data_IF_895449973283
#
_entry.id   IF_895449973283
#
_cell.length_a   1.000
_cell.length_b   1.000
_cell.length_c   1.000
_cell.angle_alpha   90.00
_cell.angle_beta   90.00
_cell.angle_gamma   90.00
#
_symmetry.space_group_name_H-M   'P 1'
#
loop_
_entity.id
_entity.type
_entity.pdbx_description
1 polymer ?
#
# COMPACT_ATOMS: atom_id res chain seq x y z
N UNK A 1 8.85 8.62 34.09
CA UNK A 1 7.82 9.01 33.18
C UNK A 1 6.62 9.37 34.11
N UNK A 2 5.68 8.47 34.72
CA UNK A 2 4.75 9.14 35.51
C UNK A 2 4.62 10.34 36.54
N UNK A 3 5.94 10.16 37.39
CA UNK A 3 6.46 10.83 38.61
C UNK A 3 6.21 12.38 37.69
N UNK A 4 6.99 12.70 36.64
CA UNK A 4 7.53 13.74 36.03
C UNK A 4 6.92 14.23 35.44
N UNK A 5 5.78 14.04 34.88
CA UNK A 5 5.50 14.06 32.94
C UNK A 5 5.63 13.60 32.09
N UNK A 6 7.30 13.28 31.79
CA UNK A 6 7.73 12.98 30.77
C UNK A 6 7.36 11.72 29.97
N UNK A 7 7.37 11.86 29.01
CA UNK A 7 6.99 10.73 27.91
C UNK A 7 8.13 9.52 27.48
N UNK A 8 8.07 7.95 27.34
CA UNK A 8 9.05 7.42 27.02
C UNK A 8 8.57 6.88 25.67
N UNK A 9 9.13 6.53 24.94
CA UNK A 9 9.39 5.89 23.40
C UNK A 9 10.18 4.73 23.66
N UNK A 10 9.65 3.58 23.59
CA UNK A 10 10.28 2.01 23.46
C UNK A 10 9.99 1.47 24.79
N UNK A 11 10.60 0.63 25.79
CA UNK A 11 11.89 0.40 25.83
C UNK A 11 12.12 -0.56 24.47
N UNK A 12 13.47 -0.97 24.42
CA UNK A 12 13.63 -2.54 23.37
C UNK A 12 13.43 -1.92 21.45
N UNK A 13 13.49 -0.20 21.87
CA UNK A 13 13.44 0.43 20.43
C UNK A 13 14.94 0.46 19.63
N UNK A 14 14.66 0.69 18.20
CA UNK A 14 16.17 0.80 17.24
C UNK A 14 16.23 2.78 17.54
N UNK A 15 15.20 3.15 18.22
CA UNK A 15 15.34 4.23 17.96
C UNK A 15 14.40 5.13 16.78
N UNK A 16 14.64 6.19 16.29
CA UNK A 16 14.10 7.01 15.09
C UNK A 16 15.45 7.82 14.21
N UNK A 17 14.87 7.94 12.97
CA UNK A 17 15.18 8.78 12.31
C UNK A 17 14.44 9.91 11.70
N UNK A 18 14.58 11.48 11.89
CA UNK A 18 13.38 12.22 11.11
C UNK A 18 14.23 13.04 10.35
N UNK A 19 14.31 12.67 8.75
CA UNK A 19 14.93 13.14 7.71
C UNK A 19 14.95 14.75 7.41
N UNK A 20 13.74 14.91 7.86
CA UNK A 20 13.17 16.46 7.50
C UNK A 20 14.15 17.23 8.36
N UNK A 21 14.15 16.71 9.77
CA UNK A 21 15.18 17.37 10.77
C UNK A 21 16.54 17.03 10.69
N UNK A 22 17.16 16.24 10.26
CA UNK A 22 18.46 15.62 9.90
C UNK A 22 18.71 15.09 11.19
N UNK A 23 18.07 14.01 11.76
CA UNK A 23 17.99 13.38 13.28
C UNK A 23 18.12 12.21 13.49
N UNK A 24 19.27 11.52 13.28
CA UNK A 24 19.17 10.24 13.48
C UNK A 24 19.58 9.92 14.92
N UNK A 25 18.53 9.45 15.64
CA UNK A 25 18.21 9.17 17.34
C UNK A 25 18.27 7.84 17.17
N UNK A 26 19.70 6.60 16.22
CA UNK A 26 18.78 5.59 16.21
C UNK A 26 20.38 5.35 16.48
N UNK A 27 20.93 3.68 16.04
CA UNK A 27 21.69 2.86 16.12
C UNK A 27 21.64 1.77 14.64
N UNK A 28 21.14 2.14 13.43
CA UNK A 28 20.97 1.45 12.52
C UNK A 28 22.07 2.06 11.53
N UNK A 29 22.38 0.80 10.75
CA UNK A 29 23.66 0.92 9.90
C UNK A 29 22.87 1.89 8.91
N UNK A 30 21.10 1.40 7.78
CA UNK A 30 20.84 2.24 7.26
C UNK A 30 20.90 3.50 7.25
N UNK A 31 20.69 4.24 8.23
CA UNK A 31 21.20 5.97 8.26
C UNK A 31 22.66 6.82 7.99
N UNK A 32 23.07 5.39 8.10
CA UNK A 32 24.78 5.89 7.65
C UNK A 32 24.79 6.75 6.49
N UNK A 33 25.54 7.66 6.32
CA UNK A 33 25.92 8.82 5.22
C UNK A 33 27.44 8.41 5.09
N UNK A 34 27.53 7.99 3.81
CA UNK A 34 28.84 8.05 2.66
C UNK A 34 29.07 9.14 2.35
N UNK A 35 29.70 10.12 2.62
CA UNK A 35 29.97 11.39 1.91
C UNK A 35 29.77 11.35 0.67
N UNK A 36 29.66 11.83 -0.21
CA UNK A 36 29.75 12.25 -1.53
C UNK A 36 28.61 11.08 -2.39
N UNK A 37 28.18 9.98 -1.53
CA UNK A 37 27.39 9.37 -2.30
C UNK A 37 25.98 9.90 -2.62
N UNK A 38 25.93 9.95 -4.37
CA UNK A 38 24.36 10.34 -4.65
C UNK A 38 23.11 9.68 -4.20
N UNK A 39 22.22 10.51 -3.78
CA UNK A 39 21.00 9.86 -3.22
C UNK A 39 19.74 9.79 -4.33
N UNK A 40 19.85 8.61 -4.62
CA UNK A 40 18.46 8.64 -5.55
C UNK A 40 16.92 8.89 -4.73
N UNK A 41 16.49 9.71 -5.96
CA UNK A 41 15.29 10.36 -5.40
C UNK A 41 14.59 10.63 -6.29
N UNK A 42 13.42 9.67 -6.45
CA UNK A 42 12.44 9.76 -7.99
C UNK A 42 11.19 10.74 -7.41
N UNK A 43 10.86 10.93 -5.93
CA UNK A 43 9.95 11.31 -5.95
C UNK A 43 9.88 12.67 -4.89
N UNK A 44 9.46 13.52 -4.38
CA UNK A 44 9.13 14.71 -3.49
C UNK A 44 8.21 14.23 -2.46
N UNK A 45 7.36 13.47 -2.59
CA UNK A 45 6.21 12.83 -2.08
C UNK A 45 7.14 11.92 -0.96
N UNK A 46 6.29 11.32 0.36
CA UNK A 46 7.60 11.32 1.51
C UNK A 46 6.53 10.14 2.17
N UNK A 47 7.49 9.13 2.48
CA UNK A 47 7.07 7.72 3.31
C UNK A 47 7.07 8.32 5.36
N UNK A 48 5.92 8.20 5.83
CA UNK A 48 6.82 7.99 7.06
C UNK A 48 5.94 6.63 7.65
N UNK A 49 7.44 5.98 8.51
CA UNK A 49 7.34 4.35 9.02
C UNK A 49 7.39 4.39 10.66
N UNK A 50 6.08 3.65 10.76
CA UNK A 50 6.07 3.33 11.99
C UNK A 50 6.29 1.81 12.35
N UNK A 51 7.34 1.12 13.11
CA UNK A 51 7.57 -0.30 13.40
C UNK A 51 7.64 -0.67 14.66
N UNK A 52 6.92 -1.93 14.74
CA UNK A 52 7.25 -2.65 16.45
C UNK A 52 8.46 -2.96 16.45
N UNK A 53 8.61 -3.82 15.27
CA UNK A 53 9.89 -4.38 15.03
C UNK A 53 11.31 -2.86 14.45
N UNK A 54 12.14 -2.93 15.48
CA UNK A 54 12.85 -2.09 14.64
C UNK A 54 13.89 -1.99 13.40
N UNK A 55 14.76 -3.49 13.44
CA UNK A 55 15.13 -4.25 12.62
C UNK A 55 13.89 -3.85 11.03
N UNK A 56 12.99 -4.43 11.35
CA UNK A 56 11.76 -4.55 10.35
C UNK A 56 11.46 -2.73 9.78
N UNK A 57 11.59 -1.76 10.94
CA UNK A 57 11.40 -0.55 10.32
C UNK A 57 11.94 0.08 9.16
N UNK A 58 13.75 0.02 9.77
CA UNK A 58 14.44 0.33 8.87
C UNK A 58 14.91 -0.12 7.87
N UNK A 59 14.51 -1.90 7.39
CA UNK A 59 14.39 -2.60 6.61
C UNK A 59 13.60 -1.68 5.88
N UNK A 60 12.38 -1.58 5.69
CA UNK A 60 11.10 -0.64 4.75
C UNK A 60 12.19 0.62 4.53
N UNK A 61 12.99 1.32 5.80
CA UNK A 61 13.10 2.76 4.97
C UNK A 61 14.49 2.08 4.05
N UNK A 62 15.45 1.14 4.23
CA UNK A 62 16.42 0.96 3.54
C UNK A 62 15.89 1.02 1.76
N UNK A 63 15.09 0.17 1.77
CA UNK A 63 14.40 -0.63 0.56
C UNK A 63 13.76 0.37 0.27
N UNK A 64 12.71 1.64 0.30
CA UNK A 64 12.56 2.88 0.23
C UNK A 64 13.51 3.93 -0.54
N UNK A 65 14.70 3.74 0.22
CA UNK A 65 15.61 4.62 -0.42
C UNK A 65 16.41 4.25 -1.25
N UNK A 66 16.44 2.87 -1.57
CA UNK A 66 17.14 1.92 -2.61
C UNK A 66 15.99 2.61 -3.77
N UNK A 67 14.83 2.35 -3.74
CA UNK A 67 13.94 2.71 -4.51
C UNK A 67 13.91 4.10 -4.73
N UNK A 68 14.55 5.08 -4.25
CA UNK A 68 14.56 6.27 -4.48
C UNK A 68 13.00 7.19 -3.94
N UNK A 69 12.66 6.26 -3.16
CA UNK A 69 11.27 6.89 -2.40
C UNK A 69 11.99 8.14 -1.30
N UNK A 70 11.44 9.39 -0.88
CA UNK A 70 11.48 10.34 -0.14
C UNK A 70 10.93 10.12 1.15
N UNK A 71 11.76 10.10 2.40
CA UNK A 71 11.12 10.04 3.64
C UNK A 71 11.15 11.06 4.28
N UNK A 72 9.71 11.25 5.16
CA UNK A 72 10.07 12.28 5.97
C UNK A 72 10.64 11.36 7.56
N UNK A 73 9.75 10.81 8.51
CA UNK A 73 10.31 9.41 9.93
C UNK A 73 10.28 8.26 9.39
N UNK A 74 11.52 7.84 10.02
CA UNK A 74 11.08 6.18 10.74
C UNK A 74 11.15 6.16 12.14
N UNK A 75 10.10 5.17 12.90
CA UNK A 75 10.28 4.99 14.46
C UNK A 75 9.63 3.63 15.05
N UNK A 76 10.58 3.50 15.24
CA UNK A 76 10.85 1.97 15.94
C UNK A 76 9.94 2.48 17.50
N UNK A 77 9.01 1.26 17.79
CA UNK A 77 8.12 1.78 19.07
C UNK A 77 8.71 0.68 19.87
N UNK A 78 9.19 -0.35 19.42
CA UNK A 78 9.56 -1.62 20.38
C UNK A 78 8.82 -2.11 21.25
N UNK A 79 9.02 -1.96 23.06
CA UNK A 79 8.06 -2.30 24.15
C UNK A 79 6.99 -1.67 24.25
N UNK A 80 6.74 -0.78 23.51
CA UNK A 80 5.41 0.45 23.22
C UNK A 80 4.66 0.53 25.10
N UNK A 81 5.94 0.88 26.26
CA UNK A 81 5.80 1.04 27.75
C UNK A 81 4.84 2.59 27.75
N UNK A 82 4.67 3.31 27.01
CA UNK A 82 3.99 4.68 27.22
C UNK A 82 3.64 4.86 25.71
N UNK A 83 4.67 5.73 24.93
CA UNK A 83 4.33 5.81 23.54
C UNK A 83 3.65 4.46 22.69
N UNK A 84 2.87 4.18 21.65
CA UNK A 84 2.88 3.12 20.79
C UNK A 84 2.62 3.55 19.66
N UNK A 85 1.93 2.72 18.94
CA UNK A 85 1.85 2.71 16.93
C UNK A 85 0.37 3.87 17.06
N UNK A 86 -0.31 3.72 17.95
CA UNK A 86 -1.80 4.94 18.10
C UNK A 86 -1.29 6.06 18.05
N UNK A 87 -0.19 6.65 19.21
CA UNK A 87 0.59 7.90 19.30
C UNK A 87 1.36 8.21 17.73
N UNK A 88 2.15 7.39 17.28
CA UNK A 88 2.58 7.89 16.01
C UNK A 88 1.99 7.71 15.06
N UNK A 89 1.39 6.82 14.39
CA UNK A 89 -0.21 7.56 13.64
C UNK A 89 -0.45 8.16 13.87
N UNK A 90 -1.01 8.91 15.24
CA UNK A 90 -1.80 10.06 15.06
C UNK A 90 -0.92 11.15 14.57
N UNK A 91 0.31 11.61 15.06
CA UNK A 91 1.15 12.61 14.68
C UNK A 91 1.57 12.22 13.14
N UNK A 92 1.70 11.34 12.34
CA UNK A 92 2.35 11.17 10.90
C UNK A 92 1.27 11.81 10.28
N UNK A 93 -0.36 11.37 10.80
CA UNK A 93 -1.69 11.54 9.92
C UNK A 93 -1.71 13.53 9.79
N UNK A 94 -1.81 13.80 11.02
CA UNK A 94 -1.27 15.42 11.13
C UNK A 94 -0.01 16.07 10.65
N UNK A 95 1.47 15.49 10.40
CA UNK A 95 2.11 15.84 9.94
C UNK A 95 2.08 16.19 8.02
N UNK A 96 2.51 17.42 7.94
CA UNK A 96 2.72 17.60 6.49
C UNK A 96 3.76 17.65 5.54
N UNK A 97 4.65 17.46 6.53
CA UNK A 97 5.76 16.11 5.59
C UNK A 97 6.10 14.51 5.57
N UNK A 98 4.69 14.03 6.17
CA UNK A 98 4.57 12.80 5.59
C UNK A 98 3.10 12.32 4.68
N UNK A 99 2.88 11.83 3.24
CA UNK A 99 2.37 11.69 2.58
C UNK A 99 1.71 10.33 2.32
N UNK A 100 2.80 9.52 2.74
CA UNK A 100 2.31 8.37 3.01
C UNK A 100 2.39 7.27 4.33
N UNK A 101 1.78 6.33 4.89
CA UNK A 101 1.76 6.11 6.22
C UNK A 101 2.45 4.51 6.29
N UNK A 102 3.66 4.05 6.78
CA UNK A 102 3.91 2.20 6.28
C UNK A 102 3.80 2.21 7.97
N UNK A 103 3.24 1.33 8.47
CA UNK A 103 2.73 0.39 9.77
C UNK A 103 3.53 -0.77 9.82
N UNK A 104 4.43 -1.51 10.34
CA UNK A 104 4.75 -2.62 11.03
C UNK A 104 4.37 -2.88 12.62
N UNK A 105 3.22 -3.73 12.47
CA UNK A 105 2.49 -4.10 13.69
C UNK A 105 2.32 -5.59 13.81
N UNK A 106 2.65 -5.76 15.40
CA UNK A 106 2.57 -7.22 15.98
C UNK A 106 1.65 -7.40 16.41
N UNK A 107 0.74 -6.10 16.71
CA UNK A 107 -0.63 -5.50 17.93
C UNK A 107 -0.80 -4.63 18.34
N UNK A 108 -2.01 -4.65 18.68
CA UNK A 108 -2.28 -2.99 18.63
C UNK A 108 -2.82 -3.06 20.61
N UNK A 109 -2.11 -2.32 21.23
CA UNK A 109 -2.12 -2.32 22.87
C UNK A 109 -3.03 -0.98 23.31
N UNK A 110 -2.94 0.33 22.87
CA UNK A 110 -4.34 1.36 23.34
C UNK A 110 -4.99 1.49 22.07
N UNK A 111 -5.76 0.57 22.02
CA UNK A 111 -7.30 0.11 20.55
C UNK A 111 -7.54 1.97 20.48
N UNK A 112 -8.15 2.64 21.60
CA UNK A 112 -9.00 3.60 21.14
C UNK A 112 -8.11 4.91 21.04
N UNK A 113 -6.64 5.07 20.95
CA UNK A 113 -5.77 5.94 20.35
C UNK A 113 -5.56 5.47 19.21
N UNK A 114 -5.52 3.80 18.58
CA UNK A 114 -5.26 3.73 17.12
C UNK A 114 -6.30 3.90 16.32
N UNK A 115 -7.64 3.52 17.00
CA UNK A 115 -8.86 3.70 16.14
C UNK A 115 -9.30 4.81 15.97
N UNK A 116 -8.93 6.66 16.50
CA UNK A 116 -8.86 7.63 16.83
C UNK A 116 -7.93 7.75 15.48
N UNK A 117 -6.59 7.43 15.33
CA UNK A 117 -5.70 8.14 14.68
C UNK A 117 -6.24 7.64 12.67
N UNK A 118 -6.64 6.27 13.16
CA UNK A 118 -7.42 5.52 11.98
C UNK A 118 -8.42 6.34 11.26
N UNK A 119 -9.53 6.64 11.98
CA UNK A 119 -10.76 7.55 11.87
C UNK A 119 -9.84 8.95 11.47
N UNK A 120 -8.87 9.73 11.67
CA UNK A 120 -8.59 10.85 11.08
C UNK A 120 -7.91 10.78 9.91
N UNK A 121 -7.03 10.01 9.66
CA UNK A 121 -6.41 8.79 8.42
C UNK A 121 -7.55 8.93 7.21
N UNK A 122 -8.57 8.33 7.81
CA UNK A 122 -9.59 8.06 6.68
C UNK A 122 -10.43 9.43 6.08
N UNK A 123 -10.78 10.43 7.32
CA UNK A 123 -11.31 11.31 6.92
C UNK A 123 -10.46 12.36 6.19
N UNK A 124 -9.81 12.42 6.17
CA UNK A 124 -8.60 13.38 5.67
C UNK A 124 -7.94 12.28 4.24
N UNK A 125 -8.24 11.53 3.92
CA UNK A 125 -7.31 10.57 3.10
C UNK A 125 -6.31 10.31 2.61
N UNK A 126 -5.70 10.33 3.84
CA UNK A 126 -3.96 10.00 4.30
C UNK A 126 -3.72 8.66 4.16
N UNK A 127 -3.04 8.10 2.89
CA UNK A 127 -2.94 6.16 2.71
C UNK A 127 -2.09 5.76 3.99
N UNK A 128 -3.06 4.84 4.24
CA UNK A 128 -1.73 3.92 5.58
C UNK A 128 -1.77 2.21 5.16
N UNK A 129 -0.78 2.26 4.88
CA UNK A 129 -0.45 1.25 4.12
C UNK A 129 0.18 -0.17 5.92
N UNK A 130 -0.70 -1.55 5.84
CA UNK A 130 -0.31 -1.89 7.43
C UNK A 130 0.48 -3.50 7.02
N UNK A 131 1.59 -3.50 7.43
CA UNK A 131 2.02 -5.41 7.65
C UNK A 131 1.86 -5.87 8.86
N UNK A 132 0.59 -6.46 9.17
CA UNK A 132 0.33 -6.85 10.44
C UNK A 132 0.90 -8.55 10.17
N UNK A 133 1.63 -8.61 11.17
CA UNK A 133 2.46 -10.25 11.17
C UNK A 133 1.44 -10.74 12.01
N UNK A 134 1.16 -12.19 12.20
CA UNK A 134 0.57 -13.03 13.35
C UNK A 134 -0.22 -13.79 12.59
N UNK A 135 -0.23 -14.18 11.09
CA UNK A 135 -1.63 -14.12 10.66
C UNK A 135 -1.79 -15.97 10.60
N UNK A 136 -0.51 -16.97 10.31
CA UNK A 136 -0.58 -18.12 10.91
C UNK A 136 -0.45 -18.70 12.32
N UNK A 137 -1.03 -19.83 12.60
CA UNK A 137 -0.75 -20.32 13.82
C UNK A 137 0.91 -20.43 14.42
N UNK A 138 1.46 -20.48 13.60
CA UNK A 138 3.40 -20.32 13.73
C UNK A 138 3.57 -18.89 13.86
N UNK A 139 3.00 -17.65 13.22
CA UNK A 139 3.34 -16.54 13.59
C UNK A 139 2.90 -15.93 14.36
N UNK A 140 1.74 -16.59 15.30
CA UNK A 140 0.62 -16.39 16.52
C UNK A 140 1.65 -16.57 17.39
N UNK A 141 1.99 -17.97 17.37
CA UNK A 141 3.25 -18.77 18.37
C UNK A 141 3.81 -18.03 18.84
N UNK A 142 4.78 -17.33 18.01
CA UNK A 142 5.99 -16.25 17.67
C UNK A 142 5.95 -15.28 18.21
N UNK A 143 4.67 -14.36 17.97
CA UNK A 143 4.93 -12.52 18.16
C UNK A 143 4.10 -13.31 19.91
N UNK A 144 3.48 -13.91 20.27
CA UNK A 144 3.09 -13.91 21.58
C UNK A 144 4.21 -14.56 22.92
N UNK A 145 5.43 -15.38 21.95
CA UNK A 145 6.48 -15.45 22.91
C UNK A 145 7.52 -14.10 22.34
N UNK A 146 7.70 -13.44 22.13
CA UNK A 146 8.17 -12.07 21.44
C UNK A 146 7.66 -10.69 22.01
N UNK A 147 6.44 -10.87 22.30
CA UNK A 147 5.48 -9.37 22.65
C UNK A 147 5.13 -9.66 24.01
N UNK A 148 4.83 -10.60 24.66
CA UNK A 148 4.08 -10.77 25.27
C UNK A 148 2.45 -10.63 25.81
N UNK A 149 1.99 -10.47 23.95
CA UNK A 149 1.14 -9.99 23.76
C UNK A 149 -0.03 -11.24 23.67
N UNK A 150 -1.03 -11.58 23.55
CA UNK A 150 -1.83 -12.57 23.34
C UNK A 150 -2.70 -12.45 22.04
N UNK A 151 -2.32 -11.51 21.48
CA UNK A 151 -3.30 -11.13 20.67
C UNK A 151 -3.06 -11.60 18.70
N UNK A 152 -2.98 -13.21 18.33
CA UNK A 152 -3.14 -13.33 17.61
C UNK A 152 -4.32 -12.40 15.90
N UNK A 153 -3.41 -12.75 15.20
CA UNK A 153 -4.32 -12.65 14.35
C UNK A 153 -5.82 -13.16 14.27
N UNK A 154 -6.22 -11.64 14.27
CA UNK A 154 -8.24 -12.56 13.94
C UNK A 154 -8.84 -10.95 13.29
N UNK A 155 -10.53 -11.58 13.04
CA UNK A 155 -11.19 -10.91 12.18
C UNK A 155 -11.65 -10.04 12.15
N UNK A 156 -11.44 -9.34 14.00
CA UNK A 156 -11.11 -7.68 14.21
C UNK A 156 -10.31 -6.84 13.62
N UNK A 157 -9.47 -7.43 13.09
CA UNK A 157 -8.31 -6.82 12.52
C UNK A 157 -8.56 -6.21 11.09
N UNK A 158 -8.89 -7.45 10.43
CA UNK A 158 -9.62 -6.97 8.82
C UNK A 158 -10.57 -6.32 8.86
N UNK A 159 -11.54 -6.58 9.76
CA UNK A 159 -12.76 -5.29 9.97
C UNK A 159 -11.92 -4.13 10.35
N UNK A 160 -10.89 -3.70 11.24
CA UNK A 160 -10.59 -2.27 11.73
C UNK A 160 -9.74 -1.80 10.08
N UNK A 161 -9.53 -2.73 9.45
CA UNK A 161 -8.46 -2.31 8.66
C UNK A 161 -9.22 -1.75 7.25
N UNK A 162 -10.09 -2.77 6.61
CA UNK A 162 -11.56 -2.18 6.14
C UNK A 162 -12.60 -1.02 6.03
N UNK A 163 -12.22 -0.65 7.33
CA UNK A 163 -13.51 0.17 7.82
C UNK A 163 -12.65 1.61 8.06
N UNK A 164 -11.60 1.87 7.77
CA UNK A 164 -10.42 2.66 7.92
C UNK A 164 -10.00 2.83 6.53
N UNK A 165 -10.11 1.86 5.37
CA UNK A 165 -9.36 2.38 4.16
C UNK A 165 -7.48 1.68 4.62
N UNK A 166 -7.37 0.88 5.62
CA UNK A 166 -5.95 0.31 5.33
C UNK A 166 -5.59 -0.18 4.08
N UNK A 167 -4.10 -0.51 3.71
CA UNK A 167 -3.14 -0.79 2.84
C UNK A 167 -3.01 -2.08 3.07
N UNK A 168 -3.50 -3.34 2.97
CA UNK A 168 -2.82 -4.42 3.81
C UNK A 168 -1.80 -5.33 2.68
N UNK A 169 -0.24 -4.85 3.60
CA UNK A 169 0.52 -5.76 2.58
C UNK A 169 1.28 -6.80 3.33
N UNK A 170 1.43 -7.79 2.50
CA UNK A 170 1.98 -9.20 3.12
C UNK A 170 3.35 -9.35 3.42
N UNK A 171 4.46 -8.62 2.29
CA UNK A 171 6.08 -8.49 2.84
C UNK A 171 6.49 -7.10 2.66
N UNK A 172 7.84 -7.13 2.94
CA UNK A 172 8.26 -5.48 3.10
C UNK A 172 8.54 -5.08 1.33
N UNK A 173 8.61 -5.96 0.16
CA UNK A 173 8.92 -5.73 -0.77
C UNK A 173 7.66 -4.97 -1.48
N UNK A 174 6.18 -5.73 -1.01
CA UNK A 174 4.75 -5.25 -1.02
C UNK A 174 4.85 -4.06 -1.00
N UNK A 175 4.96 -4.14 0.15
CA UNK A 175 4.59 -2.94 1.00
C UNK A 175 5.35 -1.24 0.58
N UNK A 176 6.97 -1.35 0.35
CA UNK A 176 7.33 -0.46 -0.46
C UNK A 176 7.27 -0.87 -1.28
N UNK A 177 6.81 -1.15 -2.57
CA UNK A 177 6.26 -0.78 -3.82
C UNK A 177 4.64 -0.41 -3.70
N UNK A 178 3.86 -0.67 -2.92
CA UNK A 178 2.53 -0.26 -3.07
C UNK A 178 2.71 1.41 -2.63
N UNK A 179 3.78 1.74 -1.56
CA UNK A 179 3.76 3.45 -1.16
C UNK A 179 5.08 3.86 -2.44
N UNK A 180 5.96 3.13 -3.89
CA UNK A 180 6.53 3.54 -4.49
C UNK A 180 5.27 4.25 -5.62
N UNK A 181 4.51 3.28 -5.67
CA UNK A 181 3.02 3.53 -6.72
C UNK A 181 2.43 4.66 -6.10
N UNK A 182 1.64 5.01 -5.09
CA UNK A 182 1.46 6.30 -4.18
C UNK A 182 1.81 7.37 -4.31
N UNK A 183 3.48 7.53 -4.19
CA UNK A 183 4.24 7.99 -3.87
C UNK A 183 4.34 8.46 -5.24
N UNK A 184 4.62 8.16 -6.03
CA UNK A 184 4.81 8.57 -7.82
C UNK A 184 3.56 9.00 -8.87
N UNK A 185 2.24 8.34 -8.29
CA UNK A 185 0.93 8.04 -9.30
C UNK A 185 -0.21 8.97 -8.83
N UNK A 186 -0.99 9.78 -9.54
CA UNK A 186 -2.14 9.95 -9.00
C UNK A 186 -3.30 8.88 -9.10
N UNK A 187 -4.35 8.88 -8.48
CA UNK A 187 -5.13 7.64 -7.87
C UNK A 187 -6.15 7.36 -9.22
N UNK A 188 -5.98 6.06 -9.87
CA UNK A 188 -6.73 5.72 -11.22
C UNK A 188 -8.32 5.92 -10.68
N UNK A 189 -9.18 6.02 -11.91
CA UNK A 189 -10.49 6.22 -11.58
C UNK A 189 -11.11 4.89 -12.05
N UNK A 190 -11.12 3.71 -12.69
CA UNK A 190 -11.13 2.33 -12.80
C UNK A 190 -9.83 1.19 -12.75
N UNK A 191 -10.54 0.27 -13.33
CA UNK A 191 -9.76 -0.88 -12.77
C UNK A 191 -8.91 -1.17 -14.78
N UNK A 192 -9.07 -0.41 -15.44
CA UNK A 192 -8.98 -1.02 -16.55
C UNK A 192 -7.63 -0.40 -17.02
N UNK A 193 -6.34 -1.22 -17.46
CA UNK A 193 -5.06 -0.86 -17.72
C UNK A 193 -4.50 -1.66 -19.33
N UNK A 194 -3.76 -0.35 -19.39
CA UNK A 194 -2.85 -0.61 -20.61
C UNK A 194 -1.52 -0.88 -20.33
N UNK A 195 -1.21 -1.81 -20.88
CA UNK A 195 0.31 -2.61 -20.79
C UNK A 195 1.06 -2.06 -21.89
N UNK A 196 2.04 -1.31 -22.06
CA UNK A 196 2.85 -1.43 -23.04
C UNK A 196 4.27 -1.69 -23.10
N UNK A 197 4.60 -2.03 -23.95
CA UNK A 197 5.67 -3.28 -23.83
C UNK A 197 7.09 -2.97 -24.99
N UNK A 198 8.13 -2.87 -24.85
CA UNK A 198 9.33 -3.09 -25.80
C UNK A 198 9.30 -4.93 -25.92
N UNK A 199 8.58 -5.82 -25.35
CA UNK A 199 8.81 -6.89 -25.23
C UNK A 199 7.87 -8.00 -25.66
N UNK A 200 6.96 -8.67 -26.87
CA UNK A 200 5.69 -9.39 -26.55
C UNK A 200 6.09 -10.50 -25.30
N UNK A 201 6.91 -11.13 -25.08
CA UNK A 201 7.08 -12.13 -24.02
C UNK A 201 6.34 -11.09 -22.05
N UNK A 202 7.15 -10.36 -22.52
CA UNK A 202 6.80 -9.58 -21.08
C UNK A 202 5.37 -9.16 -21.10
N UNK A 203 5.46 -8.55 -22.21
CA UNK A 203 4.24 -7.49 -22.50
C UNK A 203 2.75 -8.87 -21.95
N UNK A 204 2.86 -9.98 -22.74
CA UNK A 204 1.91 -11.30 -22.13
C UNK A 204 2.08 -11.52 -20.30
N UNK A 205 3.11 -11.88 -20.12
CA UNK A 205 3.66 -12.22 -18.48
C UNK A 205 2.66 -10.62 -17.84
N UNK A 206 2.81 -9.51 -18.23
CA UNK A 206 2.51 -8.17 -17.28
C UNK A 206 0.39 -8.06 -17.46
N UNK A 207 0.02 -8.68 -18.36
CA UNK A 207 -1.21 -9.13 -18.87
C UNK A 207 -1.58 -10.02 -17.60
N UNK A 208 -1.36 -10.81 -17.63
CA UNK A 208 -1.53 -11.89 -16.57
C UNK A 208 -1.63 -11.74 -15.54
N UNK A 209 -0.62 -11.04 -15.09
CA UNK A 209 -0.09 -10.39 -13.94
C UNK A 209 -1.49 -9.70 -13.24
N UNK A 210 -1.27 -8.98 -13.99
CA UNK A 210 -2.74 -7.28 -13.72
C UNK A 210 -3.71 -7.97 -13.45
N UNK A 211 -3.99 -9.18 -14.77
CA UNK A 211 -5.53 -9.73 -14.82
C UNK A 211 -5.64 -10.68 -13.51
N UNK A 212 -5.19 -11.33 -13.03
CA UNK A 212 -4.48 -12.58 -11.95
C UNK A 212 -4.97 -11.44 -10.63
N UNK A 213 -4.80 -10.60 -10.71
CA UNK A 213 -5.02 -9.13 -9.43
C UNK A 213 -6.76 -8.28 -9.80
N UNK A 214 -7.67 -8.76 -10.55
CA UNK A 214 -8.78 -8.55 -11.37
C UNK A 214 -8.97 -7.66 -12.07
N UNK A 215 -7.93 -6.34 -11.86
CA UNK A 215 -7.70 -5.76 -12.86
C UNK A 215 -7.51 -6.16 -14.93
N UNK A 216 -8.47 -5.22 -15.62
CA UNK A 216 -8.78 -5.59 -16.79
C UNK A 216 -7.88 -4.67 -18.22
N UNK A 217 -7.57 -5.98 -19.01
CA UNK A 217 -6.36 -4.79 -19.97
C UNK A 217 -7.43 -5.39 -21.57
N UNK A 218 -8.67 -4.52 -21.59
CA UNK A 218 -9.39 -4.50 -22.44
C UNK A 218 -8.58 -4.05 -23.99
N UNK A 219 -9.19 -4.85 -25.00
CA UNK A 219 -8.94 -4.00 -26.76
C UNK A 219 -9.64 -2.72 -26.42
N UNK A 220 -8.30 -2.08 -27.21
CA UNK A 220 -8.27 -0.28 -27.65
C UNK A 220 -9.31 -0.52 -28.56
N UNK A 221 -9.76 0.76 -28.76
CA UNK A 221 -10.91 1.33 -30.03
C UNK A 221 -9.50 0.90 -31.67
N UNK A 222 -10.31 0.72 -32.43
CA UNK A 222 -9.47 0.87 -33.92
C UNK A 222 -8.79 2.37 -34.14
N UNK A 223 -9.74 3.45 -33.53
CA UNK A 223 -9.42 4.70 -33.68
C UNK A 223 -7.40 5.17 -32.51
N UNK A 224 -7.61 4.31 -31.47
CA UNK A 224 -6.39 4.38 -31.03
C UNK A 224 -5.47 3.52 -31.35
N UNK A 225 -5.87 2.47 -31.88
CA UNK A 225 -5.38 1.24 -32.37
C UNK A 225 -4.61 2.25 -33.41
N UNK A 226 -5.18 2.67 -34.27
CA UNK A 226 -4.62 3.46 -35.66
C UNK A 226 -3.33 4.34 -35.39
N UNK A 227 -3.58 5.04 -34.42
CA UNK A 227 -3.12 6.24 -34.25
C UNK A 227 -1.57 5.59 -33.42
N UNK A 228 -1.13 4.64 -32.46
CA UNK A 228 -0.18 3.89 -32.16
C UNK A 228 0.24 3.33 -33.03
N UNK A 229 -0.19 2.90 -34.24
CA UNK A 229 -0.11 2.41 -35.40
C UNK A 229 1.09 2.99 -36.07
N UNK A 230 0.83 4.54 -35.85
CA UNK A 230 1.57 5.42 -36.72
C UNK A 230 3.31 5.84 -36.00
N UNK A 231 3.06 5.50 -34.62
CA UNK A 231 4.23 5.27 -33.88
C UNK A 231 5.09 4.88 -33.46
N UNK A 232 4.69 3.51 -34.00
CA UNK A 232 5.92 1.63 -33.87
C UNK A 232 5.60 1.73 -35.55
N UNK A 233 7.04 0.30 -35.08
CA UNK A 233 7.11 -0.30 -36.66
C UNK A 233 6.01 -1.27 -36.83
N UNK A 234 6.18 -1.23 -38.44
CA UNK A 234 4.91 -2.11 -38.88
C UNK A 234 4.95 -3.52 -38.31
N UNK A 235 5.57 -4.27 -37.76
CA UNK A 235 5.92 -5.49 -37.05
C UNK A 235 5.64 -5.21 -35.56
N UNK A 236 5.32 -4.25 -34.75
CA UNK A 236 4.67 -3.99 -33.46
C UNK A 236 3.31 -4.18 -33.17
N UNK A 237 2.72 -4.08 -32.48
CA UNK A 237 1.64 -4.66 -32.22
C UNK A 237 0.70 -3.33 -31.16
N UNK A 238 -0.47 -2.74 -32.09
CA UNK A 238 -0.66 -1.67 -31.23
C UNK A 238 -1.83 -1.62 -30.64
N UNK A 239 -2.15 -3.04 -30.70
CA UNK A 239 -3.53 -3.89 -28.98
C UNK A 239 -2.86 -4.27 -28.20
N UNK A 240 -3.58 -4.74 -26.94
CA UNK A 240 -3.23 -3.82 -25.62
C UNK A 240 -3.27 -5.98 -25.21
N UNK A 241 -2.16 -5.81 -24.88
CA UNK A 241 -0.63 -5.72 -24.46
C UNK A 241 -0.04 -4.70 -26.14
N UNK A 242 -0.16 -3.38 -25.80
CA UNK A 242 0.74 -2.35 -26.84
C UNK A 242 2.30 -3.10 -26.97
N UNK A 243 2.54 -4.01 -27.81
CA UNK A 243 4.26 -4.05 -28.07
C UNK A 243 4.79 -2.84 -29.49
N UNK A 244 5.06 -1.78 -28.37
CA UNK A 244 6.31 -1.19 -29.09
C UNK A 244 7.43 -1.25 -29.59
N UNK A 245 7.63 -2.26 -29.56
CA UNK A 245 9.26 -3.17 -29.66
C UNK A 245 10.21 -1.80 -29.34
N UNK A 246 11.69 -2.39 -29.40
CA UNK A 246 12.71 -1.78 -28.77
C UNK A 246 13.11 -0.30 -29.94
N UNK A 247 12.96 -0.22 -31.14
CA UNK A 247 13.35 0.46 -32.20
C UNK A 247 12.20 1.76 -31.92
N UNK A 248 10.66 1.76 -31.37
CA UNK A 248 10.12 2.23 -31.30
C UNK A 248 10.51 3.37 -30.29
N UNK A 249 11.20 2.88 -28.93
CA UNK A 249 11.28 3.83 -27.86
C UNK A 249 12.47 4.80 -27.85
N UNK A 250 13.67 4.11 -29.34
CA UNK A 250 14.81 5.36 -29.73
C UNK A 250 13.98 6.72 -30.55
N UNK A 251 12.65 6.34 -31.40
CA UNK A 251 11.94 7.28 -31.83
C UNK A 251 10.73 7.95 -31.19
N UNK A 252 10.77 7.89 -30.12
CA UNK A 252 9.36 8.22 -29.04
C UNK A 252 8.22 7.61 -28.98
N UNK A 253 8.38 6.92 -29.87
CA UNK A 253 7.23 5.88 -29.70
C UNK A 253 6.75 5.83 -28.08
N UNK A 254 7.24 5.52 -27.20
CA UNK A 254 6.98 5.21 -26.10
C UNK A 254 6.10 6.32 -26.01
N UNK A 255 6.66 7.47 -25.45
CA UNK A 255 6.47 8.46 -25.20
C UNK A 255 4.97 9.22 -25.17
N UNK A 256 4.83 9.30 -26.77
CA UNK A 256 3.73 9.44 -27.56
C UNK A 256 2.43 8.19 -27.37
N UNK A 257 2.72 6.88 -27.09
CA UNK A 257 1.94 5.99 -26.09
C UNK A 257 1.11 5.88 -25.55
N UNK A 258 2.10 6.69 -24.26
CA UNK A 258 1.90 6.88 -22.81
C UNK A 258 1.08 8.32 -22.66
N UNK A 259 1.49 9.58 -23.44
CA UNK A 259 0.45 10.52 -23.75
C UNK A 259 -0.47 10.39 -24.16
N UNK A 260 -0.87 9.44 -25.50
CA UNK A 260 -2.22 9.21 -25.96
C UNK A 260 -3.24 8.61 -25.07
N UNK A 261 -2.69 7.75 -24.43
CA UNK A 261 -3.45 6.32 -23.32
C UNK A 261 -3.57 7.21 -21.91
N UNK A 262 -2.62 8.55 -21.73
CA UNK A 262 -3.28 8.95 -20.21
C UNK A 262 -4.57 10.14 -20.58
N UNK A 263 -4.62 10.36 -21.95
CA UNK A 263 -5.78 11.12 -22.60
C UNK A 263 -6.60 10.43 -23.30
N UNK A 264 -6.70 9.58 -22.77
CA UNK A 264 -8.06 7.86 -23.30
C UNK A 264 -8.57 7.76 -22.16
N UNK A 265 -9.83 7.84 -22.62
CA UNK A 265 -10.59 7.25 -21.27
C UNK A 265 -11.09 6.12 -21.34
N UNK A 266 -10.41 5.33 -22.31
CA UNK A 266 -10.68 4.15 -22.55
C UNK A 266 -9.37 3.07 -21.95
N UNK A 267 -8.25 3.58 -20.69
CA UNK A 267 -7.77 2.92 -19.92
C UNK A 267 -7.73 3.78 -18.60
N UNK A 268 -7.46 3.72 -17.19
CA UNK A 268 -7.46 3.87 -16.03
C UNK A 268 -6.13 4.18 -15.32
N UNK A 269 -5.33 3.34 -16.06
CA UNK A 269 -3.96 3.33 -15.62
C UNK A 269 -2.95 2.47 -16.58
N UNK A 270 -1.27 2.87 -16.63
CA UNK A 270 -0.44 2.55 -17.30
C UNK A 270 0.20 1.60 -16.82
N UNK A 271 0.81 0.29 -17.31
CA UNK A 271 1.75 -0.06 -16.88
C UNK A 271 2.51 -0.49 -18.45
N UNK A 272 3.99 0.37 -17.66
CA UNK A 272 4.95 0.05 -18.94
C UNK A 272 6.19 -1.13 -18.46
N UNK A 273 6.87 -1.90 -19.53
CA UNK A 273 7.40 -3.37 -19.48
C UNK A 273 8.80 -3.15 -20.30
N UNK A 274 9.45 -2.64 -19.73
CA UNK A 274 10.94 -2.71 -20.26
C UNK A 274 12.23 -2.94 -19.50
N UNK A 275 13.60 -3.19 -20.70
CA UNK A 275 14.39 -3.88 -20.04
C UNK A 275 15.24 -2.35 -19.59
N UNK A 276 15.81 -2.65 -18.32
CA UNK A 276 16.50 -1.13 -17.86
C UNK A 276 17.73 -1.77 -17.48
N UNK A 277 18.65 -2.71 -17.94
CA UNK A 277 19.48 -3.47 -17.42
C UNK A 277 20.77 -2.96 -18.20
N UNK A 278 21.19 -2.28 -19.28
CA UNK A 278 22.57 -1.37 -19.51
C UNK A 278 23.13 -0.32 -18.45
N UNK A 279 24.11 -0.18 -18.31
CA UNK A 279 24.94 1.07 -17.10
C UNK A 279 25.08 2.57 -18.38
N UNK A 280 24.94 2.26 -19.97
CA UNK A 280 25.35 2.98 -20.46
C UNK A 280 24.08 3.54 -21.38
N UNK A 281 23.29 2.95 -21.70
CA UNK A 281 22.13 3.14 -22.49
C UNK A 281 20.58 3.41 -21.83
N UNK A 282 20.21 4.92 -21.98
CA UNK A 282 18.52 4.83 -21.46
C UNK A 282 17.50 4.70 -22.99
N UNK A 283 16.47 3.79 -22.23
CA UNK A 283 16.00 3.66 -23.78
C UNK A 283 15.27 4.75 -24.13
N UNK A 284 15.10 5.41 -23.69
CA UNK A 284 14.09 6.78 -23.50
C UNK A 284 15.11 7.93 -23.17
N UNK A 285 14.41 9.02 -23.29
CA UNK A 285 15.53 11.02 -23.37
C UNK A 285 14.42 11.01 -22.18
N UNK A 286 15.21 11.79 -21.15
CA UNK A 286 14.71 12.24 -20.09
C UNK A 286 14.14 13.56 -20.21
N UNK A 287 14.43 14.27 -21.14
CA UNK A 287 13.71 15.93 -21.49
C UNK A 287 12.31 15.22 -22.34
N UNK A 288 12.35 14.60 -22.72
CA UNK A 288 10.89 13.84 -23.33
C UNK A 288 9.69 13.03 -22.52
N UNK A 289 10.51 12.21 -21.54
CA UNK A 289 9.68 11.85 -20.32
C UNK A 289 9.45 12.47 -19.10
N UNK A 290 10.05 13.23 -18.94
CA UNK A 290 9.69 14.11 -17.99
C UNK A 290 8.49 15.11 -17.69
N UNK A 291 7.89 15.63 -18.74
CA UNK A 291 6.63 16.52 -18.91
C UNK A 291 5.45 15.64 -18.90
N UNK A 292 6.34 14.26 -19.75
CA UNK A 292 4.62 13.32 -19.76
C UNK A 292 4.33 13.07 -18.39
N UNK A 293 5.30 12.38 -17.48
CA UNK A 293 4.85 12.08 -16.23
C UNK A 293 4.52 13.12 -15.15
N UNK A 294 5.22 14.48 -15.48
CA UNK A 294 4.95 15.72 -14.58
C UNK A 294 2.98 15.99 -15.16
N UNK A 295 3.15 15.62 -16.14
CA UNK A 295 1.61 16.30 -16.58
C UNK A 295 0.65 14.73 -16.37
N UNK A 296 1.03 13.66 -15.90
CA UNK A 296 0.15 12.58 -15.71
C UNK A 296 -1.37 12.69 -15.13
N UNK A 297 -2.21 12.40 -15.72
CA UNK A 297 -3.74 12.31 -14.80
C UNK A 297 -3.69 10.78 -14.62
N UNK A 298 -3.24 9.57 -14.94
CA UNK A 298 -3.53 8.50 -14.28
C UNK A 298 -2.56 7.75 -13.77
N UNK A 299 -2.08 6.68 -13.36
CA UNK A 299 -0.79 6.49 -12.59
C UNK A 299 -0.43 5.65 -14.05
N UNK A 300 1.20 5.58 -14.30
CA UNK A 300 1.86 5.26 -14.84
C UNK A 300 3.02 4.81 -13.92
N UNK A 301 3.07 2.88 -14.23
CA UNK A 301 3.77 2.03 -13.28
C UNK A 301 5.00 1.75 -14.26
N UNK A 302 6.40 1.77 -13.80
CA UNK A 302 7.06 1.24 -14.79
C UNK A 302 7.76 -0.10 -14.16
N UNK A 303 7.57 -0.95 -14.69
CA UNK A 303 8.33 -2.55 -14.21
C UNK A 303 9.16 -2.75 -15.50
N UNK A 304 10.30 -3.57 -14.81
CA UNK A 304 11.98 -3.52 -15.44
C UNK A 304 11.59 -5.87 -15.49
N UNK A 305 11.40 -6.55 -16.91
CA UNK A 305 11.72 -7.47 -16.24
C UNK A 305 13.57 -7.86 -16.17
N UNK A 306 14.12 -7.10 -16.23
CA UNK A 306 15.67 -7.21 -16.34
C UNK A 306 16.35 -6.46 -14.76
N UNK A 307 16.99 -6.72 -14.40
CA UNK A 307 17.62 -5.70 -13.23
C UNK A 307 18.02 -5.11 -13.65
N UNK A 308 17.20 -3.79 -12.90
CA UNK A 308 17.36 -2.01 -13.30
C UNK A 308 18.86 -1.65 -13.35
N UNK A 309 19.74 -1.35 -13.74
CA UNK A 309 21.00 -0.47 -13.97
C UNK A 309 21.25 0.45 -12.81
N UNK A 310 22.07 1.18 -12.00
CA UNK A 310 21.89 2.37 -11.23
C UNK A 310 21.88 3.51 -12.40
N UNK A 311 22.52 3.31 -13.25
CA UNK A 311 22.60 4.56 -14.89
C UNK A 311 21.29 4.65 -14.86
N UNK A 312 20.01 3.91 -15.40
CA UNK A 312 18.76 3.44 -15.94
C UNK A 312 17.96 3.87 -14.77
N UNK A 313 17.81 3.46 -13.18
CA UNK A 313 16.93 4.15 -12.09
C UNK A 313 17.60 5.43 -12.06
N UNK A 314 18.62 5.95 -12.23
CA UNK A 314 18.94 7.88 -11.92
C UNK A 314 18.18 8.11 -12.85
N UNK A 315 18.46 7.98 -14.06
CA UNK A 315 17.79 8.70 -14.87
C UNK A 315 16.44 9.15 -14.98
N UNK A 316 15.95 7.63 -14.55
CA UNK A 316 14.04 7.66 -14.58
C UNK A 316 13.71 8.75 -13.02
N UNK A 317 14.49 8.46 -12.68
CA UNK A 317 14.58 9.12 -11.16
C UNK A 317 14.16 10.94 -11.36
N UNK A 318 15.18 11.49 -12.16
CA UNK A 318 15.28 12.27 -12.63
C UNK A 318 13.80 12.83 -13.04
N UNK A 319 13.26 12.06 -13.63
CA UNK A 319 11.65 12.22 -14.63
C UNK A 319 10.33 12.13 -13.49
N UNK A 320 10.76 11.63 -12.24
CA UNK A 320 9.76 11.53 -11.36
C UNK A 320 9.38 9.57 -11.18
N UNK A 321 10.03 8.91 -12.13
CA UNK A 321 9.82 7.96 -11.93
C UNK A 321 10.57 6.61 -11.20
N UNK A 322 9.96 5.59 -10.32
CA UNK A 322 10.70 4.66 -9.37
C UNK A 322 10.38 3.44 -10.46
N UNK A 323 11.90 2.51 -10.88
CA UNK A 323 11.85 1.15 -11.45
C UNK A 323 11.13 0.25 -10.14
N UNK A 324 10.35 -0.55 -10.90
CA UNK A 324 9.88 -1.45 -9.94
C UNK A 324 10.35 -2.75 -10.73
N UNK A 325 10.95 -4.08 -9.98
CA UNK A 325 11.15 -5.23 -10.33
C UNK A 325 10.61 -6.49 -10.35
N UNK A 326 9.80 -6.67 -8.96
CA UNK A 326 8.65 -7.39 -8.58
C UNK A 326 7.15 -7.39 -9.46
N UNK A 327 7.17 -8.31 -10.55
CA UNK A 327 5.73 -8.29 -11.34
C UNK A 327 4.69 -8.58 -10.55
N UNK A 328 4.67 -9.50 -9.70
CA UNK A 328 3.53 -9.73 -8.75
C UNK A 328 3.06 -8.24 -7.89
N UNK A 329 4.30 -7.92 -7.18
CA UNK A 329 4.22 -6.56 -6.10
C UNK A 329 3.64 -5.61 -7.42
N UNK A 330 3.87 -5.55 -8.25
CA UNK A 330 3.50 -4.21 -9.31
C UNK A 330 2.16 -4.37 -9.34
N UNK A 331 1.64 -5.65 -9.91
CA UNK A 331 0.51 -6.05 -9.93
C UNK A 331 -0.78 -5.91 -8.81
N UNK A 332 -0.04 -5.96 -7.53
CA UNK A 332 -1.06 -5.88 -6.22
C UNK A 332 -0.33 -4.49 -6.04
N UNK A 333 0.47 -4.05 -5.91
CA UNK A 333 -0.01 -1.83 -6.07
C UNK A 333 -0.63 -1.39 -7.06
N UNK A 334 -1.38 -2.21 -7.80
CA UNK A 334 -2.30 -1.46 -8.97
C UNK A 334 -3.33 -1.62 -8.26
N UNK A 335 -3.88 -3.01 -8.16
CA UNK A 335 -4.94 -3.63 -7.40
C UNK A 335 -5.08 -2.76 -6.09
N UNK A 336 -4.27 -2.07 -4.96
CA UNK A 336 -4.43 -1.68 -4.04
C UNK A 336 -4.30 -0.21 -4.38
N UNK A 337 -4.00 0.60 -4.83
CA UNK A 337 -4.43 1.94 -5.56
C UNK A 337 -6.18 2.06 -6.60
N UNK A 338 -6.51 1.14 -6.62
CA UNK A 338 -7.52 0.62 -7.30
C UNK A 338 -8.91 0.68 -5.90
N UNK A 339 -8.23 0.11 -5.23
CA UNK A 339 -8.82 -0.37 -3.79
C UNK A 339 -8.88 0.55 -3.00
N UNK A 340 -7.96 1.39 -2.52
CA UNK A 340 -7.60 2.78 -2.53
C UNK A 340 -8.49 3.98 -2.67
N UNK A 341 -8.52 4.47 -4.14
CA UNK A 341 -9.22 5.37 -4.90
C UNK A 341 -10.96 4.96 -4.59
N UNK A 342 -11.36 3.72 -4.89
CA UNK A 342 -12.53 3.73 -4.36
C UNK A 342 -13.02 3.76 -3.12
N UNK A 343 -11.62 3.61 -1.76
CA UNK A 343 -12.88 3.92 -0.70
C UNK A 343 -13.52 5.05 -0.28
N UNK A 344 -14.33 4.79 0.54
CA UNK A 344 -15.32 5.89 1.22
C UNK A 344 -15.37 5.65 2.55
N UNK A 345 -15.01 6.26 3.65
CA UNK A 345 -14.84 6.50 4.88
C UNK A 345 -16.62 5.94 5.33
N UNK A 346 -16.79 4.53 5.86
CA UNK A 346 -17.74 4.50 6.49
C UNK A 346 -17.99 5.50 7.48
N UNK A 347 -19.43 6.11 7.46
CA UNK A 347 -19.92 7.08 8.55
C UNK A 347 -19.99 6.55 10.02
N UNK A 348 -18.94 7.24 10.67
CA UNK A 348 -19.54 6.85 11.83
C UNK A 348 -20.95 6.51 12.47
N UNK A 349 -21.45 5.18 12.28
CA UNK A 349 -22.76 4.81 12.97
C UNK A 349 -22.49 5.39 14.50
N UNK A 350 -23.66 6.44 14.33
CA UNK A 350 -23.63 7.02 15.95
C UNK A 350 -23.43 5.66 16.55
N UNK A 351 -22.43 5.47 18.16
CA UNK A 351 -22.48 4.76 18.71
C UNK A 351 -24.24 4.35 19.33
N UNK A 352 -24.80 3.60 19.11
CA UNK A 352 -26.29 3.13 19.54
C UNK A 352 -25.86 3.09 21.04
N UNK A 353 -26.55 4.18 21.79
CA UNK A 353 -26.50 4.53 22.88
C UNK A 353 -27.90 4.15 23.60
N UNK A 354 -28.20 2.42 23.13
CA UNK A 354 -28.95 1.44 23.58
C UNK A 354 -29.11 1.65 24.64
N UNK A 355 -29.60 1.88 25.82
CA UNK A 355 -29.35 1.41 27.53
C UNK A 355 -29.19 -0.32 27.12
N UNK A 356 -28.38 -0.31 28.46
CA UNK A 356 -28.27 -1.56 28.86
C UNK A 356 -29.69 -2.62 28.44
N UNK A 357 -30.08 -3.69 27.75
CA UNK A 357 -31.25 -3.89 27.90
C UNK A 357 -30.83 -5.23 28.98
N UNK A 358 -31.85 -5.22 29.97
CA UNK A 358 -32.13 -6.22 30.73
C UNK A 358 -32.86 -7.23 30.36
N UNK A 359 -31.73 -8.22 30.03
CA UNK A 359 -32.23 -9.82 29.82
C UNK A 359 -32.54 -11.07 31.04
N UNK A 360 -32.25 -10.39 32.23
CA UNK A 360 -32.56 -11.20 33.27
C UNK A 360 -33.27 -11.92 33.35
N UNK A 361 -34.88 -11.18 32.59
CA UNK A 361 -36.23 -12.20 33.22
C UNK A 361 -36.03 -13.22 31.83
N UNK A 362 -34.82 -13.26 31.30
CA UNK A 362 -34.86 -14.57 30.22
C UNK A 362 -34.01 -16.01 30.65
N UNK A 363 -33.10 -15.48 31.36
CA UNK A 363 -32.20 -16.57 32.12
C UNK A 363 -33.46 -17.44 33.13
N UNK A 364 -34.07 -18.02 32.10
CA UNK A 364 -34.72 -19.57 32.87
C UNK A 364 -33.82 -20.52 33.84
N UNK A 365 -32.86 -20.84 33.32
CA UNK A 365 -32.08 -21.56 33.83
C UNK A 365 -30.32 -21.67 33.84
N UNK A 366 -29.50 -22.15 34.68
CA UNK A 366 -28.13 -21.91 34.46
C UNK A 366 -27.51 -22.07 33.18
N UNK A 367 -28.08 -23.14 32.53
CA UNK A 367 -27.38 -23.24 31.24
C UNK A 367 -28.54 -23.31 30.26
N UNK A 368 -28.03 -22.49 29.11
CA UNK A 368 -29.55 -22.13 28.06
C UNK A 368 -29.50 -22.89 27.13
N UNK A 369 -30.33 -23.12 26.59
CA UNK A 369 -30.32 -24.16 25.22
C UNK A 369 -30.17 -22.85 23.85
N UNK A 370 -29.93 -23.33 22.50
CA UNK A 370 -29.57 -22.47 21.59
C UNK A 370 -30.87 -21.45 21.44
N UNK A 371 -31.88 -22.29 21.43
CA UNK A 371 -33.49 -21.38 21.30
C UNK A 371 -33.53 -20.25 22.58
N UNK A 372 -32.87 -20.65 23.67
CA UNK A 372 -33.05 -19.91 24.84
C UNK A 372 -32.03 -18.55 24.41
N UNK A 373 -30.63 -18.87 23.72
CA UNK A 373 -29.97 -17.79 24.04
C UNK A 373 -30.39 -16.86 23.43
N UNK A 374 -31.04 -17.47 21.55
CA UNK A 374 -31.17 -16.90 20.13
C UNK A 374 -32.41 -15.96 20.54
N UNK A 375 -33.73 -16.14 21.88
CA UNK A 375 -34.38 -15.22 22.17
C UNK A 375 -33.83 -14.20 23.01
N UNK A 376 -33.39 -14.84 23.47
CA UNK A 376 -32.53 -13.47 24.64
C UNK A 376 -31.51 -12.52 23.78
N UNK A 377 -30.94 -12.39 22.48
CA UNK A 377 -30.12 -11.80 21.47
C UNK A 377 -31.33 -10.94 20.71
N UNK A 378 -32.32 -12.05 20.13
CA UNK A 378 -33.79 -11.00 19.92
C UNK A 378 -34.23 -9.72 20.79
N UNK A 379 -34.64 -10.02 21.95
CA UNK A 379 -34.87 -9.11 22.80
C UNK A 379 -33.69 -7.93 23.21
N UNK A 380 -32.21 -8.45 22.77
CA UNK A 380 -31.23 -7.57 22.62
C UNK A 380 -31.45 -6.55 21.66
N UNK A 381 -32.05 -6.95 20.82
CA UNK A 381 -31.87 -6.20 19.17
C UNK A 381 -31.20 -6.93 18.28
N UNK A 382 -30.87 -8.11 18.55
CA UNK A 382 -29.79 -8.45 17.26
C UNK A 382 -30.85 -9.34 16.28
N UNK A 383 -30.85 -8.69 15.23
CA UNK A 383 -31.40 -10.14 14.17
C UNK A 383 -30.93 -11.20 14.33
N UNK A 384 -31.74 -12.01 14.06
CA UNK A 384 -31.77 -13.16 14.09
C UNK A 384 -32.54 -14.09 12.61
N UNK A 385 -32.28 -15.01 11.95
CA UNK A 385 -32.79 -16.14 11.22
C UNK A 385 -34.16 -16.23 11.59
N UNK A 386 -35.63 -16.96 10.76
CA UNK A 386 -36.51 -17.28 11.36
C UNK A 386 -36.62 -18.62 11.74
N UNK A 387 -36.94 -18.97 12.92
CA UNK A 387 -36.73 -20.56 13.22
C UNK A 387 -37.60 -20.72 13.87
N UNK A 388 -38.17 -22.68 14.03
CA UNK A 388 -38.95 -22.95 15.14
C UNK A 388 -38.57 -23.68 15.71
N UNK A 389 -39.15 -23.56 17.13
CA UNK A 389 -38.54 -24.57 18.23
C UNK A 389 -39.36 -25.92 18.10
N UNK A 390 -38.78 -27.31 17.58
CA UNK A 390 -39.11 -28.47 17.67
C UNK A 390 -39.28 -29.05 18.90
N UNK A 391 -40.02 -29.16 20.01
CA UNK A 391 -40.16 -29.49 21.06
C UNK A 391 -40.62 -31.02 21.04
N UNK A 392 -41.10 -31.80 19.84
CA UNK A 392 -41.61 -33.17 20.06
C UNK A 392 -40.85 -33.44 18.52
N UNK A 393 -40.21 -34.66 18.83
CA UNK A 393 -39.89 -35.52 17.35
C UNK A 393 -41.28 -36.52 17.19
N UNK A 394 -41.58 -36.13 15.91
CA UNK A 394 -43.03 -36.97 15.35
C UNK A 394 -42.10 -38.20 14.51
#
# INVERSE_FOLDING_TARGET
>A
AKRTGMRISGPNAEGYYNQIAGIAATFSPTVDVTPDQPRLIATSKRIGIVAQSGGIGFAIYNRAKALGIALSTVISTGNESDLGAGEFLDYMVQDSATDVILLFIEGIRDVDRFLAAASKAAEIGKPVIVTKVGRSGAGERAAASHTASMAGWTAAYDAVFARYGFIVSNDLDEAVTIAAVLTTSPLPKGERVAVVTVSGGAGIWAADAVSAQGLQVPELSDAVQATIRSFIPSYGSPRNPIDITAQAVHSGGLQKTIELLDKSDEVDAISVVISLSSETRIPFKTPELKPVIAAQSKPIVFWSYTLPSNFARTGLAESGVVVLSGLTHVSVAMRRLVDHARFMPVETIAEATQAPIDVAEHLSAPTLSEHDSKTMLQVAGVALPDEILVADKT
#
